data_IF_791857362309
#
_entry.id   IF_791857362309
#
_cell.length_a   1.000
_cell.length_b   1.000
_cell.length_c   1.000
_cell.angle_alpha   90.00
_cell.angle_beta   90.00
_cell.angle_gamma   90.00
#
_symmetry.space_group_name_H-M   'P 1'
#
loop_
_entity.id
_entity.type
_entity.pdbx_description
1 polymer ?
#
# COMPACT_ATOMS: atom_id res chain seq x y z
N UNK A 1 -40.50 0.93 17.43
CA UNK A 1 -39.73 1.68 16.56
C UNK A 1 -38.69 0.54 16.33
N UNK A 2 -38.30 -0.16 15.11
CA UNK A 2 -37.14 -0.07 15.08
C UNK A 2 -35.70 0.47 15.25
N UNK A 3 -34.72 0.25 16.11
CA UNK A 3 -33.90 1.13 16.38
C UNK A 3 -33.27 0.74 15.40
N UNK A 4 -32.36 1.41 14.52
CA UNK A 4 -31.54 2.03 13.03
C UNK A 4 -30.06 1.97 13.93
N UNK A 5 -29.34 1.06 13.43
CA UNK A 5 -28.12 0.75 14.34
C UNK A 5 -26.96 1.54 13.55
N UNK A 6 -26.50 2.02 14.38
CA UNK A 6 -25.25 3.44 14.14
C UNK A 6 -24.05 2.46 13.90
N UNK A 7 -23.78 2.57 12.56
CA UNK A 7 -22.18 2.04 12.19
C UNK A 7 -21.02 2.86 11.73
N UNK A 8 -20.14 2.90 12.76
CA UNK A 8 -18.84 3.94 12.48
C UNK A 8 -17.51 3.00 12.01
N UNK A 9 -16.77 3.60 10.07
CA UNK A 9 -16.43 2.93 9.63
C UNK A 9 -14.97 4.01 10.10
N UNK A 10 -13.60 3.28 10.15
CA UNK A 10 -12.49 3.67 10.31
C UNK A 10 -11.57 3.53 9.13
N UNK A 11 -11.58 4.34 8.34
CA UNK A 11 -10.98 4.02 7.03
C UNK A 11 -11.74 3.29 5.83
N UNK A 12 -11.24 3.74 4.63
CA UNK A 12 -11.98 3.79 3.50
C UNK A 12 -11.33 3.08 2.83
N UNK A 13 -10.71 2.14 2.74
CA UNK A 13 -10.15 1.64 1.81
C UNK A 13 -10.74 0.01 1.42
N UNK A 14 -10.46 -0.76 1.31
CA UNK A 14 -11.51 -1.78 0.38
C UNK A 14 -12.32 -3.36 1.81
N UNK A 15 -11.66 -3.40 2.75
CA UNK A 15 -12.28 -3.73 4.35
C UNK A 15 -13.47 -2.63 4.72
N UNK A 16 -13.00 -1.13 4.53
CA UNK A 16 -13.58 -0.34 4.77
C UNK A 16 -14.89 -0.09 3.96
N UNK A 17 -14.73 0.23 2.81
CA UNK A 17 -16.23 0.27 1.93
C UNK A 17 -16.51 -0.82 1.24
N UNK A 18 -16.14 -1.64 1.36
CA UNK A 18 -17.21 -3.12 0.77
C UNK A 18 -18.02 -3.50 2.04
N UNK A 19 -17.26 -3.25 3.56
CA UNK A 19 -17.88 -2.99 4.80
C UNK A 19 -19.46 -2.16 4.77
N UNK A 20 -19.54 -0.94 4.44
CA UNK A 20 -19.73 0.18 4.13
C UNK A 20 -21.23 -0.12 3.65
N UNK A 21 -20.84 -0.79 2.09
CA UNK A 21 -21.57 -1.08 1.09
C UNK A 21 -22.71 -2.29 1.57
N UNK A 22 -21.47 -3.41 1.99
CA UNK A 22 -22.88 -4.58 2.02
C UNK A 22 -23.63 -4.27 3.67
N UNK A 23 -23.26 -3.01 4.39
CA UNK A 23 -24.32 -2.50 5.79
C UNK A 23 -25.41 -1.68 5.54
N UNK A 24 -25.53 -1.42 4.60
CA UNK A 24 -25.76 -0.37 3.43
C UNK A 24 -27.06 -0.49 2.80
N UNK A 25 -26.50 -1.77 2.28
CA UNK A 25 -27.51 -2.70 1.65
C UNK A 25 -28.47 -3.48 1.94
N UNK A 26 -28.31 -3.78 3.45
CA UNK A 26 -28.97 -4.66 4.29
C UNK A 26 -30.49 -4.10 4.54
N UNK A 27 -31.01 -2.74 3.89
CA UNK A 27 -32.17 -2.14 3.91
C UNK A 27 -32.07 -0.68 4.75
N UNK A 28 -32.97 0.29 4.25
CA UNK A 28 -32.99 1.56 4.62
C UNK A 28 -33.48 1.77 5.91
N UNK A 29 -33.87 0.99 6.76
CA UNK A 29 -34.23 1.19 8.39
C UNK A 29 -33.16 0.10 9.17
N UNK A 30 -32.01 -0.30 8.66
CA UNK A 30 -31.12 -1.15 9.30
C UNK A 30 -29.92 -0.74 9.87
N UNK A 31 -29.37 0.42 9.05
CA UNK A 31 -27.81 0.72 9.12
C UNK A 31 -27.80 2.36 9.05
N UNK A 32 -27.40 2.69 9.77
CA UNK A 32 -27.14 4.16 9.81
C UNK A 32 -25.06 4.23 9.44
N UNK A 33 -24.57 3.94 8.27
CA UNK A 33 -23.11 3.80 8.40
C UNK A 33 -22.52 5.18 7.70
N UNK A 34 -21.64 5.48 8.40
CA UNK A 34 -20.51 6.74 8.18
C UNK A 34 -18.73 6.06 8.41
N UNK A 35 -18.52 6.29 7.08
CA UNK A 35 -17.12 5.85 6.83
C UNK A 35 -16.72 7.12 7.44
N UNK A 36 -15.25 6.77 7.97
CA UNK A 36 -14.52 8.08 8.35
C UNK A 36 -12.88 7.64 7.74
N UNK A 37 -12.55 8.73 6.60
CA UNK A 37 -11.19 8.26 6.00
C UNK A 37 -10.07 9.79 5.83
N UNK A 38 -8.76 9.45 6.23
CA UNK A 38 -7.48 10.68 5.75
C UNK A 38 -7.22 10.74 4.55
N UNK A 39 -6.81 9.61 4.10
CA UNK A 39 -6.12 9.34 2.48
C UNK A 39 -6.60 9.52 1.50
N UNK A 40 -8.29 9.20 1.87
CA UNK A 40 -9.53 9.44 0.56
C UNK A 40 -9.81 7.86 -0.05
N UNK A 41 -11.00 7.63 -0.22
CA UNK A 41 -11.88 6.77 -0.39
C UNK A 41 -10.95 5.49 -1.63
N UNK A 42 -11.20 4.47 -1.57
CA UNK A 42 -10.55 2.98 -2.04
C UNK A 42 -9.04 2.97 -0.81
N UNK A 43 -8.65 3.99 0.14
CA UNK A 43 -7.38 3.85 0.83
C UNK A 43 -6.00 3.58 0.24
N UNK A 44 -5.21 2.49 0.84
CA UNK A 44 -3.97 2.58 0.50
C UNK A 44 -3.76 1.71 -1.09
N UNK A 45 -4.57 0.68 -1.01
CA UNK A 45 -4.65 -0.44 -2.21
C UNK A 45 -5.39 -0.05 -2.92
N UNK A 46 -6.16 0.99 -3.49
CA UNK A 46 -6.67 1.62 -4.39
C UNK A 46 -5.79 3.11 -4.61
N UNK A 47 -5.57 3.96 -4.21
CA UNK A 47 -4.59 5.04 -4.57
C UNK A 47 -3.42 5.65 -4.04
N UNK A 48 -2.78 3.84 -3.83
CA UNK A 48 -1.31 4.36 -3.62
C UNK A 48 -0.34 2.82 -3.88
N UNK A 49 -1.27 1.22 -3.77
CA UNK A 49 -0.52 0.26 -4.05
C UNK A 49 -1.34 -0.64 -4.60
N UNK A 50 -1.90 -1.34 -4.75
CA UNK A 50 -2.78 -2.39 -6.13
C UNK A 50 -3.09 -1.82 -7.27
N UNK A 51 -3.54 -0.76 -7.30
CA UNK A 51 -4.40 -0.21 -8.74
C UNK A 51 -3.26 0.60 -9.17
N UNK A 52 -2.24 1.53 -8.76
CA UNK A 52 -1.75 1.61 -9.37
C UNK A 52 -0.47 0.86 -9.89
N UNK A 53 0.36 -0.11 -8.90
CA UNK A 53 1.44 -1.07 -9.40
C UNK A 53 0.82 -2.35 -10.40
N UNK A 54 -0.27 -2.42 -10.65
CA UNK A 54 -1.05 -3.47 -11.79
C UNK A 54 -1.16 -2.39 -12.90
N UNK A 55 -1.60 -1.24 -12.78
CA UNK A 55 -1.74 -0.30 -13.91
C UNK A 55 -0.16 -0.34 -14.33
N UNK A 56 0.58 0.09 -13.38
CA UNK A 56 2.11 0.59 -14.05
C UNK A 56 2.82 -0.90 -14.69
N UNK A 57 2.47 -1.66 -14.15
CA UNK A 57 3.06 -3.56 -14.58
C UNK A 57 2.52 -3.55 -15.94
N UNK A 58 1.22 -3.58 -15.58
CA UNK A 58 0.14 -3.77 -17.28
C UNK A 58 1.23 -2.20 -18.35
N UNK A 59 1.40 -1.28 -18.22
CA UNK A 59 2.15 -0.40 -18.50
C UNK A 59 3.59 -0.71 -19.40
N UNK A 60 4.26 -1.48 -18.22
CA UNK A 60 5.57 -2.07 -18.77
C UNK A 60 5.79 -3.01 -19.46
N UNK A 61 5.12 -3.98 -19.40
CA UNK A 61 4.90 -5.48 -20.11
C UNK A 61 4.25 -4.77 -21.44
N UNK A 62 4.21 -4.12 -22.18
CA UNK A 62 4.26 -3.59 -23.00
C UNK A 62 5.31 -3.61 -23.86
N UNK A 63 6.14 -3.24 -23.49
CA UNK A 63 7.88 -3.48 -24.04
C UNK A 63 8.25 -4.51 -24.15
N UNK A 64 8.07 -5.54 -23.49
CA UNK A 64 8.14 -7.28 -23.31
C UNK A 64 7.69 -7.72 -24.85
N UNK A 65 6.05 -7.31 -24.62
CA UNK A 65 5.40 -8.21 -26.09
C UNK A 65 5.87 -7.55 -27.11
N UNK A 66 6.44 -6.03 -26.91
CA UNK A 66 6.90 -5.31 -28.47
C UNK A 66 8.72 -6.27 -29.00
N UNK A 67 9.24 -6.55 -27.98
CA UNK A 67 10.50 -7.70 -28.08
C UNK A 67 10.18 -8.50 -28.59
N UNK A 68 9.02 -9.22 -28.41
CA UNK A 68 8.83 -10.46 -28.33
C UNK A 68 8.09 -10.65 -29.74
N UNK A 69 7.30 -9.55 -30.26
CA UNK A 69 7.03 -9.23 -31.90
C UNK A 69 7.80 -9.36 -32.46
N UNK A 70 8.97 -8.82 -32.09
CA UNK A 70 10.60 -8.94 -33.69
C UNK A 70 10.65 -10.82 -33.94
N UNK A 71 10.86 -11.39 -32.66
CA UNK A 71 11.14 -12.82 -32.63
C UNK A 71 9.71 -13.52 -33.39
N UNK A 72 9.08 -12.54 -33.58
CA UNK A 72 7.60 -12.96 -34.48
C UNK A 72 7.17 -12.76 -35.89
N UNK A 73 8.43 -12.43 -36.50
CA UNK A 73 8.32 -11.48 -37.77
C UNK A 73 8.13 -9.70 -37.56
N UNK A 74 7.68 -8.98 -36.68
CA UNK A 74 7.26 -8.23 -36.86
C UNK A 74 8.52 -6.75 -36.53
N UNK A 75 9.03 -6.23 -37.69
CA UNK A 75 9.94 -5.09 -37.42
C UNK A 75 9.56 -4.10 -36.80
N UNK A 76 9.85 -3.95 -35.65
CA UNK A 76 9.17 -2.57 -35.17
C UNK A 76 10.57 -2.78 -34.01
N UNK A 77 10.63 -1.04 -34.23
CA UNK A 77 12.16 -0.12 -33.93
C UNK A 77 12.12 0.03 -32.50
N UNK A 78 12.78 -1.11 -31.38
CA UNK A 78 11.98 -1.48 -30.30
C UNK A 78 12.97 -0.36 -29.08
N UNK A 79 14.62 -0.14 -30.24
CA UNK A 79 15.16 0.35 -29.44
C UNK A 79 15.11 2.14 -30.00
N UNK A 80 14.54 1.94 -30.37
CA UNK A 80 13.87 3.82 -30.66
C UNK A 80 13.07 4.35 -30.02
N UNK A 81 12.29 3.16 -28.94
CA UNK A 81 10.99 3.62 -28.51
C UNK A 81 11.52 4.43 -27.35
N UNK A 82 10.99 6.02 -27.07
CA UNK A 82 11.43 6.35 -26.12
C UNK A 82 9.92 6.52 -25.11
N UNK A 83 10.32 5.74 -24.17
CA UNK A 83 9.46 5.78 -22.46
C UNK A 83 9.97 6.90 -21.87
N UNK A 84 8.32 6.87 -21.44
CA UNK A 84 7.99 8.29 -20.41
C UNK A 84 7.68 7.98 -19.21
N UNK A 85 8.34 7.56 -18.23
CA UNK A 85 8.00 7.38 -16.85
C UNK A 85 7.01 8.35 -16.49
N UNK A 86 6.75 9.61 -16.68
CA UNK A 86 6.15 10.52 -15.98
C UNK A 86 4.57 10.35 -17.24
N UNK A 87 4.52 9.65 -18.39
CA UNK A 87 2.89 9.44 -18.28
C UNK A 87 2.45 7.79 -17.78
N UNK A 88 3.67 7.28 -17.39
CA UNK A 88 3.09 5.73 -17.25
C UNK A 88 2.46 6.02 -15.66
N UNK A 89 3.39 6.90 -14.71
CA UNK A 89 3.48 6.91 -13.69
C UNK A 89 2.08 8.40 -14.06
N UNK A 90 1.52 9.34 -14.28
CA UNK A 90 0.24 9.53 -13.81
C UNK A 90 -1.01 8.78 -15.16
N UNK A 91 -0.88 7.93 -16.00
CA UNK A 91 -1.53 6.90 -16.23
C UNK A 91 -2.31 5.96 -14.87
N UNK A 92 -1.58 5.42 -14.15
CA UNK A 92 -1.35 5.00 -13.04
C UNK A 92 -2.10 5.63 -11.76
N UNK A 93 -2.10 7.08 -11.94
CA UNK A 93 -2.26 7.84 -10.91
C UNK A 93 -4.30 8.01 -11.64
N UNK A 94 -4.26 8.65 -12.58
CA UNK A 94 -5.38 8.87 -12.71
C UNK A 94 -6.36 7.63 -12.92
N UNK A 95 -5.77 6.51 -13.10
CA UNK A 95 -6.97 5.08 -12.96
C UNK A 95 -6.96 4.92 -11.53
N UNK A 96 -6.62 4.89 -10.75
CA UNK A 96 -6.29 5.21 -8.98
C UNK A 96 -7.58 6.19 -8.75
N UNK A 97 -7.52 7.53 -9.06
CA UNK A 97 -8.29 8.14 -8.90
C UNK A 97 -9.50 8.02 -9.29
N UNK A 98 -9.96 7.69 -10.75
CA UNK A 98 -11.22 7.27 -11.28
C UNK A 98 -11.73 6.49 -10.41
N UNK A 99 -11.30 5.41 -9.93
CA UNK A 99 -11.53 4.17 -9.47
C UNK A 99 -12.11 4.90 -7.15
N UNK A 100 -11.17 5.54 -7.23
CA UNK A 100 -11.59 6.20 -5.88
C UNK A 100 -13.08 6.49 -6.23
N UNK A 101 -13.01 7.99 -6.81
CA UNK A 101 -13.95 8.31 -7.58
C UNK A 101 -16.04 7.63 -7.50
N UNK A 102 -15.32 6.26 -8.26
CA UNK A 102 -16.12 5.46 -8.65
C UNK A 102 -16.67 4.45 -7.58
N UNK A 103 -15.47 4.40 -6.23
CA UNK A 103 -16.15 3.65 -5.14
C UNK A 103 -16.85 4.86 -4.49
N UNK A 104 -16.53 6.34 -4.54
CA UNK A 104 -17.28 7.98 -3.22
C UNK A 104 -19.07 7.33 -4.30
N UNK A 105 -18.85 7.58 -5.50
CA UNK A 105 -20.00 7.62 -6.00
C UNK A 105 -21.27 6.12 -5.75
N UNK A 106 -20.58 5.13 -5.32
CA UNK A 106 -21.47 3.97 -5.12
C UNK A 106 -21.81 4.32 -3.27
N UNK A 107 -21.00 4.54 -2.59
CA UNK A 107 -21.18 4.49 -1.16
C UNK A 107 -22.45 6.48 -1.19
N UNK A 108 -22.23 7.29 -2.22
CA UNK A 108 -23.02 8.00 -2.05
C UNK A 108 -24.88 7.53 -2.27
N UNK A 109 -24.94 6.41 -3.97
CA UNK A 109 -25.74 5.87 -3.71
C UNK A 109 -26.11 5.39 -2.90
N UNK A 110 -25.60 4.26 -2.15
CA UNK A 110 -26.03 3.46 -0.60
C UNK A 110 -26.09 4.39 0.33
N UNK A 111 -26.77 6.15 0.42
CA UNK A 111 -26.51 6.91 1.18
C UNK A 111 -25.68 6.72 2.37
N UNK A 112 -24.38 6.10 2.25
CA UNK A 112 -23.26 6.24 3.70
C UNK A 112 -23.22 7.57 3.45
N UNK A 113 -22.89 7.88 4.83
CA UNK A 113 -21.97 9.25 5.09
C UNK A 113 -20.60 8.90 5.05
N UNK A 114 -19.78 10.08 4.32
CA UNK A 114 -18.24 9.84 4.07
C UNK A 114 -17.45 10.81 4.71
N UNK A 115 -16.99 10.74 5.67
CA UNK A 115 -16.26 12.26 6.29
C UNK A 115 -14.84 12.11 5.95
N UNK A 116 -14.19 12.99 5.44
CA UNK A 116 -12.68 13.43 4.75
C UNK A 116 -12.52 13.90 6.01
N UNK A 117 -11.36 12.78 7.25
CA UNK A 117 -10.36 13.26 8.12
C UNK A 117 -9.99 11.56 9.17
N UNK A 118 -9.69 12.38 10.10
CA UNK A 118 -9.03 10.80 10.65
C UNK A 118 -9.96 11.09 12.03
N UNK A 119 -10.28 9.60 12.42
CA UNK A 119 -11.39 8.55 13.06
C UNK A 119 -10.27 8.43 14.60
N UNK A 120 -10.85 8.59 15.92
CA UNK A 120 -10.26 8.20 17.30
C UNK A 120 -11.29 7.91 17.89
N UNK A 121 -11.16 6.71 18.61
CA UNK A 121 -12.12 6.17 19.70
C UNK A 121 -12.34 7.13 21.18
N UNK A 122 -12.88 7.51 21.78
CA UNK A 122 -12.65 8.63 22.83
C UNK A 122 -12.97 7.91 24.21
N UNK A 123 -13.78 7.05 24.37
CA UNK A 123 -13.96 6.50 25.40
C UNK A 123 -15.20 4.86 25.10
N UNK A 124 -15.53 4.10 26.11
CA UNK A 124 -16.32 3.70 26.25
C UNK A 124 -17.24 3.70 27.63
N UNK A 125 -18.36 4.69 27.23
CA UNK A 125 -19.70 4.92 28.36
C UNK A 125 -19.63 4.04 29.23
N UNK A 126 -19.00 3.67 30.36
CA UNK A 126 -19.91 2.31 31.25
C UNK A 126 -21.55 2.93 31.30
N UNK A 127 -21.94 1.03 30.83
CA UNK A 127 -23.30 1.20 31.08
C UNK A 127 -24.00 1.87 29.90
N UNK A 128 -23.75 2.32 29.08
CA UNK A 128 -24.26 2.31 27.40
C UNK A 128 -24.13 1.74 26.33
N UNK A 129 -24.48 1.27 25.33
CA UNK A 129 -24.56 0.58 24.67
C UNK A 129 -23.75 0.87 22.77
N UNK A 130 -22.88 2.52 23.41
CA UNK A 130 -22.12 3.21 22.63
C UNK A 130 -20.89 3.46 22.65
N UNK A 131 -19.90 3.28 21.36
CA UNK A 131 -19.25 3.79 21.29
C UNK A 131 -19.20 5.51 21.16
N UNK A 132 -17.97 6.20 20.86
CA UNK A 132 -17.77 7.72 20.80
C UNK A 132 -16.61 8.04 19.40
N UNK A 133 -16.88 7.86 18.47
CA UNK A 133 -15.54 8.00 17.75
C UNK A 133 -15.79 9.67 17.66
N UNK A 134 -14.50 10.26 18.03
CA UNK A 134 -13.66 11.72 17.34
C UNK A 134 -13.83 11.94 16.13
N UNK A 135 -14.28 13.03 15.33
CA UNK A 135 -13.80 13.02 14.36
C UNK A 135 -12.84 14.27 14.16
N UNK A 136 -11.53 14.26 13.46
CA UNK A 136 -10.90 15.21 13.17
C UNK A 136 -10.76 15.51 11.97
N UNK A 137 -11.41 16.76 10.89
CA UNK A 137 -11.53 16.81 9.24
C UNK A 137 -9.99 17.51 8.91
N UNK A 138 -9.65 17.78 8.00
CA UNK A 138 -8.52 18.33 7.22
C UNK A 138 -8.64 19.49 7.59
N UNK A 139 -9.55 20.51 7.68
CA UNK A 139 -9.88 21.47 8.49
C UNK A 139 -9.95 22.21 9.59
N UNK A 140 -9.29 20.81 10.06
CA UNK A 140 -9.54 20.91 12.00
C UNK A 140 -10.44 21.33 12.59
N UNK A 141 -11.71 20.59 11.99
CA UNK A 141 -12.99 20.52 13.01
C UNK A 141 -12.95 19.64 13.34
N UNK A 142 -13.43 19.46 14.42
CA UNK A 142 -13.51 18.87 15.31
C UNK A 142 -15.40 18.46 15.89
N UNK A 143 -15.35 17.22 15.11
CA UNK A 143 -17.27 16.16 15.70
C UNK A 143 -16.71 15.07 16.48
N UNK A 144 -18.31 14.76 16.63
CA UNK A 144 -17.68 13.64 17.43
C UNK A 144 -19.33 12.59 17.05
N UNK A 145 -18.98 11.26 16.67
CA UNK A 145 -19.90 10.64 16.15
C UNK A 145 -20.41 9.45 17.62
N UNK A 146 -21.93 8.66 17.33
CA UNK A 146 -22.14 8.00 17.97
C UNK A 146 -22.09 6.86 17.60
N UNK A 147 -21.64 5.58 17.66
CA UNK A 147 -21.87 4.65 17.30
C UNK A 147 -22.47 3.04 17.63
N UNK A 148 -22.84 2.21 17.21
CA UNK A 148 -23.49 0.98 17.95
C UNK A 148 -21.93 -0.36 17.51
N UNK A 149 -21.83 0.07 16.49
CA UNK A 149 -20.79 -0.61 16.19
C UNK A 149 -19.89 0.42 15.54
N UNK A 150 -18.52 -0.22 15.89
CA UNK A 150 -17.25 0.34 15.29
C UNK A 150 -16.34 -0.62 14.24
N UNK A 151 -16.01 -0.06 13.07
CA UNK A 151 -15.26 -1.03 12.63
C UNK A 151 -13.75 -0.15 12.22
N UNK A 152 -12.85 -0.86 12.85
CA UNK A 152 -11.36 -0.24 12.35
C UNK A 152 -10.99 -1.20 11.29
N UNK A 153 -10.69 -0.08 9.82
CA UNK A 153 -9.84 -0.75 8.67
C UNK A 153 -9.32 -0.06 8.30
N UNK A 154 -8.21 0.61 9.46
CA UNK A 154 -7.43 1.67 9.15
C UNK A 154 -6.15 1.33 8.30
N UNK A 155 -6.00 -0.28 7.64
CA UNK A 155 -5.12 -0.71 6.75
C UNK A 155 -3.58 -0.61 7.30
N UNK A 156 -2.29 -0.56 6.61
CA UNK A 156 -1.16 -0.54 6.94
C UNK A 156 -0.37 1.06 6.27
N UNK A 157 0.51 1.24 6.65
CA UNK A 157 1.72 1.94 6.16
C UNK A 157 3.11 1.71 5.83
N UNK A 158 3.93 1.94 4.78
CA UNK A 158 5.53 1.27 4.54
C UNK A 158 6.34 1.47 5.93
N UNK A 159 6.95 0.50 6.18
CA UNK A 159 7.56 0.47 6.95
C UNK A 159 8.82 1.42 6.58
N UNK A 160 9.48 2.31 7.75
CA UNK A 160 11.07 3.13 7.45
C UNK A 160 11.98 2.43 8.66
N UNK A 161 12.60 2.05 8.20
CA UNK A 161 14.16 1.71 9.16
C UNK A 161 14.27 2.80 9.56
N UNK A 162 14.85 2.66 10.91
CA UNK A 162 15.77 4.47 11.24
C UNK A 162 17.21 4.57 10.10
N UNK A 163 18.01 3.46 9.95
CA UNK A 163 18.84 3.87 9.19
C UNK A 163 18.72 3.68 7.61
N UNK A 164 17.22 4.09 7.64
CA UNK A 164 17.08 4.17 5.94
C UNK A 164 15.55 4.98 5.65
N UNK A 165 15.52 6.27 6.41
CA UNK A 165 14.89 7.14 5.97
C UNK A 165 14.22 7.55 4.57
N UNK A 166 13.61 7.32 4.02
CA UNK A 166 12.57 8.19 2.74
C UNK A 166 12.81 9.50 2.58
N UNK A 167 13.78 9.96 1.75
CA UNK A 167 13.67 11.26 1.44
C UNK A 167 12.49 12.12 0.30
N UNK A 168 11.79 11.02 0.10
CA UNK A 168 10.96 11.40 -1.55
C UNK A 168 11.22 11.66 -2.88
N UNK A 169 13.18 11.37 -2.53
CA UNK A 169 13.62 12.05 -4.31
C UNK A 169 14.33 10.55 -5.19
N UNK A 170 15.25 9.95 -3.83
CA UNK A 170 16.02 9.14 -4.12
C UNK A 170 16.07 7.98 -3.01
N UNK A 171 15.53 8.01 -2.17
CA UNK A 171 15.06 7.18 -1.15
C UNK A 171 13.81 7.12 -0.99
N UNK A 172 12.68 5.61 -1.51
CA UNK A 172 11.46 5.91 -1.78
C UNK A 172 11.19 4.65 -1.18
N UNK A 173 9.77 5.13 -0.82
CA UNK A 173 8.52 4.01 -0.51
C UNK A 173 7.60 3.67 -1.64
N UNK A 174 7.06 2.49 -1.78
CA UNK A 174 6.13 2.10 -2.37
C UNK A 174 4.85 2.57 -3.01
N UNK A 175 4.90 3.89 -1.93
CA UNK A 175 3.95 5.46 -1.99
C UNK A 175 4.14 6.34 -2.94
N UNK A 176 5.78 6.91 -3.06
CA UNK A 176 5.91 7.48 -3.40
C UNK A 176 6.92 7.44 -4.56
N UNK A 177 7.26 5.90 -5.19
CA UNK A 177 7.87 5.65 -6.61
C UNK A 177 7.22 6.08 -7.73
N UNK A 178 5.99 6.21 -7.88
CA UNK A 178 5.43 6.62 -8.62
C UNK A 178 5.25 8.28 -8.83
N UNK A 179 6.03 9.19 -8.18
CA UNK A 179 6.27 10.59 -7.97
C UNK A 179 7.77 10.94 -9.10
N UNK A 180 8.57 9.44 -9.42
CA UNK A 180 9.38 9.44 -10.04
C UNK A 180 8.85 10.34 -11.73
N UNK A 181 9.61 11.09 -11.94
CA UNK A 181 9.26 11.96 -13.54
C UNK A 181 10.20 10.92 -14.57
N UNK A 182 11.42 10.60 -14.10
CA UNK A 182 12.81 10.04 -14.48
C UNK A 182 13.23 8.46 -14.20
N UNK A 183 13.28 7.64 -15.64
CA UNK A 183 13.93 6.38 -15.61
C UNK A 183 15.24 6.69 -14.16
N UNK A 184 15.26 6.17 -13.29
CA UNK A 184 16.45 5.69 -12.63
C UNK A 184 17.44 4.94 -13.09
N UNK A 185 18.79 5.38 -13.17
CA UNK A 185 19.85 4.34 -13.99
C UNK A 185 19.87 3.25 -13.40
N UNK A 186 20.17 3.42 -12.05
CA UNK A 186 20.34 1.86 -11.28
C UNK A 186 19.15 1.88 -10.05
N UNK A 187 18.36 1.34 -10.23
CA UNK A 187 17.51 1.12 -8.98
C UNK A 187 17.79 0.38 -7.91
N UNK A 188 17.96 0.08 -6.70
CA UNK A 188 18.39 -1.11 -5.94
C UNK A 188 16.98 -0.94 -5.16
N UNK A 189 16.41 -2.39 -5.12
CA UNK A 189 15.20 -2.71 -4.08
C UNK A 189 15.53 -3.39 -3.04
N UNK A 190 15.13 -2.45 -2.04
CA UNK A 190 15.70 -3.49 -0.58
C UNK A 190 14.64 -4.33 -0.28
N UNK A 191 14.56 -5.39 0.31
CA UNK A 191 13.19 -6.02 0.30
C UNK A 191 13.09 -7.21 -1.04
N UNK A 192 12.86 -8.17 -0.58
CA UNK A 192 12.30 -9.11 -2.00
C UNK A 192 11.11 -10.15 -1.84
N UNK A 193 9.90 -9.34 -1.12
CA UNK A 193 8.43 -9.56 -1.19
C UNK A 193 8.00 -9.23 -2.22
N UNK A 194 6.77 -9.87 -2.30
CA UNK A 194 6.06 -9.37 -3.27
C UNK A 194 5.99 -7.82 -3.89
N UNK A 195 5.89 -6.87 -3.11
CA UNK A 195 6.11 -5.59 -3.82
C UNK A 195 7.36 -5.18 -4.31
N UNK A 196 8.54 -6.17 -4.01
CA UNK A 196 9.86 -5.70 -4.23
C UNK A 196 9.78 -6.61 -5.26
N UNK A 197 9.35 -7.66 -5.43
CA UNK A 197 9.27 -8.42 -6.92
C UNK A 197 8.84 -7.84 -8.06
N UNK A 198 7.16 -7.38 -7.64
CA UNK A 198 6.69 -6.56 -8.61
C UNK A 198 7.28 -5.31 -9.86
N UNK A 199 8.14 -4.70 -8.33
CA UNK A 199 8.91 -3.50 -8.79
C UNK A 199 10.06 -3.96 -9.60
N UNK A 200 10.81 -5.07 -9.20
CA UNK A 200 12.01 -5.56 -10.07
C UNK A 200 11.50 -5.77 -10.94
N UNK A 201 10.59 -6.83 -11.67
CA UNK A 201 9.60 -6.49 -12.71
C UNK A 201 9.55 -6.38 -13.48
N UNK A 202 8.97 -4.87 -13.19
CA UNK A 202 8.46 -3.63 -14.17
C UNK A 202 9.29 -2.92 -13.99
N UNK A 203 10.36 -2.24 -13.11
CA UNK A 203 11.42 -1.61 -13.98
C UNK A 203 12.13 -2.30 -14.78
N UNK A 204 13.00 -3.21 -14.33
CA UNK A 204 13.62 -4.13 -15.47
C UNK A 204 13.01 -4.20 -16.69
N UNK A 205 11.88 -4.13 -17.04
CA UNK A 205 11.18 -4.48 -18.15
C UNK A 205 11.09 -3.03 -18.87
N UNK A 206 11.41 -1.63 -18.34
CA UNK A 206 11.92 -0.58 -18.55
C UNK A 206 13.25 -0.43 -18.94
N UNK A 207 14.56 -1.18 -18.55
CA UNK A 207 15.44 -1.63 -18.89
C UNK A 207 16.27 -0.73 -18.02
N UNK A 208 15.77 -0.51 -16.45
CA UNK A 208 16.21 0.30 -15.51
C UNK A 208 17.34 -1.44 -15.30
N UNK A 209 18.52 -0.74 -14.88
CA UNK A 209 19.30 -1.74 -13.86
C UNK A 209 19.29 -2.05 -12.65
N UNK A 210 18.47 -3.27 -12.27
CA UNK A 210 17.97 -2.91 -11.09
C UNK A 210 19.07 -4.10 -10.17
N UNK A 211 18.62 -4.23 -8.75
CA UNK A 211 19.29 -4.82 -7.70
C UNK A 211 18.50 -5.30 -6.91
N UNK A 212 18.30 -6.21 -5.90
CA UNK A 212 17.79 -6.71 -5.51
C UNK A 212 17.83 -6.91 -4.14
N UNK A 213 18.12 -6.57 -2.62
CA UNK A 213 18.69 -6.69 -1.39
C UNK A 213 17.54 -7.98 -0.29
N UNK A 214 17.89 -9.02 -0.58
CA UNK A 214 16.73 -9.84 0.00
C UNK A 214 17.43 -10.20 1.32
N UNK A 215 16.77 -10.19 2.20
CA UNK A 215 17.21 -10.71 3.56
C UNK A 215 17.54 -12.49 3.99
N UNK A 216 16.31 -13.04 3.10
CA UNK A 216 16.44 -14.10 2.68
C UNK A 216 17.07 -14.98 1.46
N UNK A 217 17.32 -16.26 1.75
CA UNK A 217 17.84 -17.07 0.28
C UNK A 217 17.03 -17.29 -0.75
N UNK A 218 16.10 -16.74 -0.93
CA UNK A 218 14.84 -16.57 -2.18
C UNK A 218 13.99 -15.01 -2.06
N UNK A 219 13.69 -14.43 -3.08
CA UNK A 219 12.73 -13.99 -3.34
C UNK A 219 11.02 -14.54 -3.05
N UNK A 220 10.09 -13.88 -2.73
CA UNK A 220 8.99 -14.16 -2.44
C UNK A 220 9.05 -15.30 -0.98
N UNK A 221 9.80 -14.76 0.04
CA UNK A 221 10.95 -15.69 0.46
C UNK A 221 9.16 -16.20 1.52
N UNK A 222 7.99 -16.20 1.33
CA UNK A 222 7.07 -17.25 1.74
C UNK A 222 5.84 -17.58 0.66
N UNK A 223 6.32 -17.61 -0.59
CA UNK A 223 5.97 -18.97 -1.66
C UNK A 223 6.52 -19.94 -1.58
N UNK A 224 6.07 -20.79 -2.59
CA UNK A 224 6.48 -21.72 -2.97
C UNK A 224 7.98 -21.86 -3.52
N UNK A 225 9.08 -22.77 -3.25
CA UNK A 225 10.52 -22.20 -3.95
C UNK A 225 10.56 -22.65 -4.69
N UNK A 226 9.80 -23.56 -5.44
CA UNK A 226 9.68 -23.81 -7.28
C UNK A 226 9.51 -22.65 -7.61
N UNK A 227 8.41 -22.14 -7.58
CA UNK A 227 8.03 -20.90 -8.35
C UNK A 227 8.83 -19.66 -7.87
N UNK A 228 9.34 -19.27 -6.73
CA UNK A 228 9.97 -18.44 -6.72
C UNK A 228 11.31 -18.64 -7.76
N UNK A 229 12.02 -19.89 -7.84
CA UNK A 229 13.45 -20.35 -8.25
C UNK A 229 12.79 -20.14 -10.02
N UNK A 230 11.82 -20.01 -10.65
CA UNK A 230 11.75 -20.15 -11.94
C UNK A 230 11.45 -18.81 -11.64
N UNK A 231 11.21 -17.76 -11.23
CA UNK A 231 11.00 -16.39 -11.13
C UNK A 231 12.35 -15.57 -10.78
N UNK A 232 13.52 -15.86 -10.18
CA UNK A 232 14.96 -16.14 -9.93
C UNK A 232 15.50 -15.99 -10.84
N UNK A 233 14.97 -17.25 -12.29
CA UNK A 233 15.84 -17.57 -13.55
C UNK A 233 15.69 -16.48 -14.62
N UNK A 234 14.29 -16.25 -14.27
CA UNK A 234 13.54 -15.35 -15.40
C UNK A 234 14.31 -13.74 -15.09
N UNK A 235 14.92 -13.49 -13.63
CA UNK A 235 14.95 -11.65 -13.48
C UNK A 235 16.84 -12.16 -13.84
N UNK A 236 17.61 -13.55 -13.50
CA UNK A 236 18.68 -13.67 -13.82
C UNK A 236 18.64 -13.21 -15.55
N UNK A 237 18.37 -13.64 -16.15
CA UNK A 237 18.10 -13.79 -17.60
C UNK A 237 17.94 -12.27 -18.00
N UNK A 238 17.50 -11.60 -16.95
CA UNK A 238 16.49 -10.00 -17.78
C UNK A 238 17.70 -8.91 -17.27
N UNK A 239 19.12 -9.62 -16.48
CA UNK A 239 20.26 -8.92 -15.57
C UNK A 239 20.07 -8.18 -14.24
N UNK A 240 18.88 -8.97 -13.48
CA UNK A 240 18.84 -8.20 -12.12
C UNK A 240 19.98 -8.97 -11.54
N UNK A 241 20.82 -8.39 -10.42
CA UNK A 241 21.35 -8.28 -9.06
C UNK A 241 20.68 -9.08 -8.22
N UNK A 242 20.59 -10.06 -7.85
CA UNK A 242 20.23 -10.74 -6.49
C UNK A 242 21.29 -10.67 -5.29
N UNK A 243 20.79 -9.84 -4.78
CA UNK A 243 21.78 -10.12 -3.26
C UNK A 243 20.95 -10.89 -2.56
N UNK A 244 21.44 -12.46 -2.46
CA UNK A 244 20.78 -12.94 -1.09
C UNK A 244 21.18 -12.96 0.51
N UNK A 245 20.75 -13.40 1.45
CA UNK A 245 21.10 -13.15 2.64
C UNK A 245 21.73 -11.92 3.14
N UNK A 246 21.53 -11.16 2.84
CA UNK A 246 21.91 -9.70 2.96
C UNK A 246 20.62 -8.92 3.56
N UNK A 247 21.46 -7.95 4.54
CA UNK A 247 20.08 -7.76 5.38
C UNK A 247 20.92 -5.64 5.06
N UNK A 248 19.94 -4.89 4.79
CA UNK A 248 20.08 -3.53 4.98
C UNK A 248 20.83 -2.90 6.09
N UNK A 249 21.71 -2.46 6.69
CA UNK A 249 21.90 -2.12 7.76
C UNK A 249 21.41 -0.77 7.44
N UNK A 250 21.70 -0.05 6.44
CA UNK A 250 21.51 1.28 6.30
C UNK A 250 21.54 1.81 4.89
N UNK A 251 20.38 2.98 4.27
CA UNK A 251 20.58 3.70 3.54
C UNK A 251 20.12 5.21 3.13
N UNK A 252 21.41 5.88 2.25
CA UNK A 252 21.70 6.88 2.79
C UNK A 252 21.94 7.77 1.66
N UNK A 253 21.66 8.68 1.29
CA UNK A 253 21.69 9.90 0.23
C UNK A 253 23.13 10.20 -0.15
N UNK A 254 24.09 10.00 -1.27
CA UNK A 254 25.06 10.37 -1.77
C UNK A 254 24.94 11.56 -2.71
N UNK A 255 26.36 12.34 -2.98
CA UNK A 255 26.21 13.72 -4.18
C UNK A 255 25.70 13.30 -5.31
N UNK A 256 25.80 11.57 -6.24
CA UNK A 256 25.68 11.16 -7.48
C UNK A 256 24.46 10.13 -7.09
N UNK A 257 23.95 9.73 -6.00
CA UNK A 257 22.86 8.42 -5.75
C UNK A 257 22.43 7.99 -4.53
N UNK A 258 22.87 6.75 -4.31
CA UNK A 258 22.49 6.15 -2.75
C UNK A 258 23.19 5.02 -2.93
N UNK A 259 23.78 4.75 -1.05
CA UNK A 259 24.56 4.10 -0.95
C UNK A 259 23.88 2.78 0.35
N UNK A 260 23.67 2.05 -0.02
CA UNK A 260 23.08 0.64 0.73
C UNK A 260 24.19 0.11 1.10
N UNK A 261 24.33 0.04 2.66
CA UNK A 261 25.47 -0.31 2.69
C UNK A 261 24.19 -1.99 3.73
N UNK A 262 25.19 -3.23 3.78
CA UNK A 262 24.58 -4.32 3.82
C UNK A 262 25.38 -5.45 5.14
N UNK A 263 24.77 -5.93 5.93
CA UNK A 263 25.52 -6.66 7.17
C UNK A 263 26.44 -6.97 6.63
N UNK A 264 27.81 -7.17 7.18
CA UNK A 264 29.12 -8.07 7.01
C UNK A 264 29.47 -7.16 6.15
N UNK A 265 29.52 -5.63 5.93
CA UNK A 265 30.48 -4.93 5.58
C UNK A 265 30.37 -5.05 4.07
N UNK A 266 29.71 -5.15 3.03
CA UNK A 266 29.23 -5.38 1.77
C UNK A 266 28.60 -3.94 1.51
N UNK A 267 28.36 -3.02 0.14
CA UNK A 267 27.96 -2.16 0.23
C UNK A 267 27.37 -2.13 -1.49
N UNK A 268 26.85 -1.65 -1.79
CA UNK A 268 25.71 -1.64 -3.39
C UNK A 268 25.42 -0.25 -3.19
N UNK A 269 25.62 0.51 -4.33
CA UNK A 269 25.58 1.52 -4.66
C UNK A 269 24.50 1.66 -5.92
N UNK A 270 24.25 2.76 -6.13
CA UNK A 270 22.94 3.10 -7.25
C UNK A 270 22.45 4.51 -7.15
N UNK A 271 21.50 4.88 -8.37
CA UNK A 271 20.95 6.27 -8.41
C UNK A 271 19.69 6.11 -7.48
N UNK A 272 18.95 5.12 -7.07
CA UNK A 272 17.84 5.26 -6.02
C UNK A 272 17.67 4.17 -5.48
N UNK A 273 16.78 4.36 -4.28
CA UNK A 273 16.88 3.03 -3.58
C UNK A 273 15.34 3.25 -3.20
N UNK A 274 14.32 1.44 -3.39
CA UNK A 274 13.27 1.74 -3.04
C UNK A 274 12.84 0.41 -1.66
N UNK A 275 12.39 1.45 -1.14
CA UNK A 275 12.39 0.38 0.18
C UNK A 275 10.80 -0.27 0.44
N UNK A 276 10.57 -1.74 0.09
CA UNK A 276 9.89 -2.76 0.20
C UNK A 276 10.16 -4.08 1.06
N UNK A 277 10.47 -3.31 2.72
CA UNK A 277 10.85 -4.14 3.67
C UNK A 277 9.71 -4.58 4.62
N UNK A 278 8.67 -4.33 4.11
CA UNK A 278 7.29 -4.63 4.59
C UNK A 278 6.43 -3.34 5.14
N UNK A 279 5.67 -3.50 5.99
CA UNK A 279 4.41 -2.37 6.33
C UNK A 279 4.04 -2.35 7.35
N UNK A 280 3.42 -1.58 8.42
CA UNK A 280 3.26 -1.28 9.55
C UNK A 280 1.54 -0.95 10.13
N UNK A 281 0.89 -1.90 10.30
CA UNK A 281 -0.21 -1.30 10.74
C UNK A 281 -1.09 0.29 11.81
N UNK A 282 -1.60 0.77 10.85
CA UNK A 282 -1.85 1.67 11.09
C UNK A 282 -2.95 1.89 12.50
N UNK A 283 -2.81 1.36 13.59
CA UNK A 283 -3.05 1.20 15.12
C UNK A 283 -2.93 2.19 15.75
N UNK A 284 -2.13 3.00 15.39
CA UNK A 284 -0.99 4.40 16.88
C UNK A 284 -2.60 5.91 16.74
N UNK A 285 -2.73 6.16 17.91
CA UNK A 285 -3.53 6.90 17.93
C UNK A 285 -4.73 6.94 17.47
N UNK A 286 -5.75 5.72 17.85
CA UNK A 286 -6.74 5.25 18.10
C UNK A 286 -7.22 5.25 18.75
N UNK A 287 -6.59 5.60 20.47
CA UNK A 287 -7.49 5.68 21.30
C UNK A 287 -8.03 4.10 21.21
N UNK A 288 -7.48 2.81 21.27
CA UNK A 288 -7.87 1.47 21.21
C UNK A 288 -7.72 1.50 23.17
N UNK A 289 -6.64 1.70 23.78
CA UNK A 289 -6.01 1.56 25.19
C UNK A 289 -7.58 2.25 25.96
N UNK A 290 -8.50 3.02 25.55
CA UNK A 290 -9.47 3.92 26.10
C UNK A 290 -10.95 2.99 26.11
N UNK A 291 -10.94 1.83 25.17
CA UNK A 291 -11.97 0.75 25.32
C UNK A 291 -11.55 -0.34 25.21
N UNK A 292 -10.40 -0.40 26.16
CA UNK A 292 -10.30 -2.01 26.44
C UNK A 292 -9.52 -2.95 25.16
N UNK A 293 -8.63 -2.02 24.32
CA UNK A 293 -8.41 -2.98 23.11
C UNK A 293 -6.54 -3.23 23.44
N UNK A 294 -6.03 -4.30 23.34
CA UNK A 294 -4.60 -4.12 23.72
C UNK A 294 -4.19 -4.73 22.50
N UNK A 295 -2.50 -4.21 21.99
CA UNK A 295 -2.35 -4.36 20.65
C UNK A 295 -1.43 -5.80 20.99
N UNK A 296 -1.35 -6.84 20.10
CA UNK A 296 -0.82 -8.23 20.13
C UNK A 296 0.82 -7.65 19.18
N UNK A 297 1.73 -8.92 19.36
CA UNK A 297 2.85 -8.65 18.33
C UNK A 297 2.58 -7.60 16.94
N UNK A 298 3.99 -6.86 16.59
CA UNK A 298 3.82 -6.33 15.72
C UNK A 298 2.64 -4.71 15.59
N UNK A 299 1.94 -4.57 16.92
CA UNK A 299 1.33 -3.56 17.05
C UNK A 299 -0.22 -3.88 16.35
N UNK A 300 -0.38 -5.36 15.65
CA UNK A 300 -1.49 -5.52 15.19
C UNK A 300 -2.81 -5.95 16.70
N UNK A 301 -3.90 -5.64 15.91
CA UNK A 301 -4.86 -5.55 16.70
C UNK A 301 -5.92 -7.20 16.89
N UNK A 302 -5.59 -8.03 17.76
CA UNK A 302 -6.02 -8.86 18.28
C UNK A 302 -7.55 -9.23 18.06
N UNK A 303 -7.91 -10.25 16.98
CA UNK A 303 -9.29 -10.51 17.01
C UNK A 303 -9.70 -12.00 16.53
N UNK A 304 -10.66 -12.42 17.17
CA UNK A 304 -11.38 -14.00 16.25
C UNK A 304 -11.76 -14.15 14.94
N UNK A 305 -12.51 -15.31 14.70
CA UNK A 305 -12.53 -15.70 13.71
C UNK A 305 -13.78 -15.01 12.78
N UNK A 306 -14.06 -13.61 13.56
CA UNK A 306 -15.19 -13.20 12.82
C UNK A 306 -15.01 -12.01 12.99
N UNK A 307 -13.67 -11.61 13.48
CA UNK A 307 -12.96 -10.31 13.35
C UNK A 307 -13.50 -9.54 14.36
N UNK A 308 -13.88 -9.96 15.91
CA UNK A 308 -14.49 -8.94 17.07
C UNK A 308 -12.81 -9.17 17.46
N UNK A 309 -12.92 -7.75 18.41
CA UNK A 309 -12.15 -7.34 19.04
C UNK A 309 -12.11 -8.55 20.44
N UNK A 310 -11.51 -7.63 21.75
CA UNK A 310 -12.10 -7.73 22.61
C UNK A 310 -12.49 -6.61 23.44
N UNK A 311 -13.01 -5.73 22.60
CA UNK A 311 -14.04 -4.03 23.49
C UNK A 311 -15.37 -4.96 22.73
N UNK A 312 -16.23 -5.32 23.24
CA UNK A 312 -17.95 -5.12 22.85
C UNK A 312 -18.28 -4.05 21.97
N UNK A 313 -18.81 -4.43 20.21
CA UNK A 313 -19.39 -3.48 19.36
C UNK A 313 -18.42 -3.15 18.41
#
# INVERSE_FOLDING_TARGET
MRVTTRIVIIGGGPAGYEAALVAAASGKNVAEVTVVDSDGIGGGCVLFDCVPSKAFIASTGVRTELRRAAGLGFDIGIDDAKISLSQINNRAKTLALSQSADIGSQLLREKVNVVAGRGELIDAVPGMAHHRVRVTTHDGKVGVLKADVVLLATGASPRVLPGAVPDGERILTWRQIYDLTELPEHLIIVGSGVTGAEFCNAYTELGVTVTVVASRDQILPHEDSDAAAVLEEVFAERGVTLVKNARADSVTRTDSGVRVALSGGRVVEGSHALMTVGSVPNTRNLGLERVGIELGPGNYIPVDRVSRTSAPG
#
